data_IF_321580616948
#
_entry.id   IF_321580616948
#
_cell.length_a   1.000
_cell.length_b   1.000
_cell.length_c   1.000
_cell.angle_alpha   90.00
_cell.angle_beta   90.00
_cell.angle_gamma   90.00
#
_symmetry.space_group_name_H-M   'P 1'
#
loop_
_entity.id
_entity.type
_entity.pdbx_description
1 polymer ?
#
# COMPACT_ATOMS: atom_id res chain seq x y z
N UNK A 1 -3.25 -20.17 3.55
CA UNK A 1 -2.17 -20.89 2.52
C UNK A 1 -0.81 -19.72 2.81
N UNK A 2 0.21 -20.61 2.18
CA UNK A 2 1.53 -19.95 2.14
C UNK A 2 1.97 -19.27 1.10
N UNK A 3 1.58 -17.88 1.09
CA UNK A 3 2.00 -16.84 -0.07
C UNK A 3 3.42 -17.60 -0.32
N UNK A 4 3.62 -18.20 -1.84
CA UNK A 4 4.39 -18.43 -2.62
C UNK A 4 5.55 -17.99 -3.36
N UNK A 5 6.98 -17.02 -2.88
CA UNK A 5 7.63 -16.51 -4.23
C UNK A 5 8.40 -17.74 -4.90
N UNK A 6 8.61 -17.06 -6.67
CA UNK A 6 9.37 -17.46 -7.38
C UNK A 6 10.34 -17.37 -7.73
N UNK A 7 10.56 -15.40 -7.41
CA UNK A 7 11.82 -14.75 -7.34
C UNK A 7 12.43 -14.35 -6.08
N UNK A 8 13.31 -14.29 -6.20
CA UNK A 8 14.61 -13.61 -5.01
C UNK A 8 14.53 -12.52 -4.95
N UNK A 9 14.87 -11.96 -3.68
CA UNK A 9 14.84 -10.61 -3.78
C UNK A 9 16.66 -10.08 -4.34
N UNK A 10 16.61 -8.92 -4.74
CA UNK A 10 17.52 -8.19 -4.81
C UNK A 10 18.30 -7.97 -2.95
N UNK A 11 19.75 -7.49 -3.15
CA UNK A 11 20.27 -6.96 -1.70
C UNK A 11 19.87 -5.66 -1.10
N UNK A 12 19.69 -4.88 -1.76
CA UNK A 12 18.70 -3.64 -1.61
C UNK A 12 17.89 -3.79 -1.27
N UNK A 13 16.76 -4.18 -2.32
CA UNK A 13 15.16 -5.00 -1.20
C UNK A 13 15.06 -5.50 -0.26
N UNK A 14 16.32 -6.95 -0.10
CA UNK A 14 16.46 -7.57 1.35
C UNK A 14 16.32 -6.59 2.49
N UNK A 15 17.37 -4.93 2.76
CA UNK A 15 17.92 -4.26 3.10
C UNK A 15 16.12 -3.81 3.18
N UNK A 16 15.50 -3.28 2.51
CA UNK A 16 14.62 -2.60 3.04
C UNK A 16 13.84 -3.10 3.96
N UNK A 17 13.14 -4.76 3.26
CA UNK A 17 12.50 -5.54 3.72
C UNK A 17 12.45 -5.36 5.31
N UNK A 18 14.09 -5.72 6.19
CA UNK A 18 14.70 -6.19 7.41
C UNK A 18 14.50 -4.63 7.80
N UNK A 19 13.96 -3.52 7.24
CA UNK A 19 14.42 -2.03 8.15
C UNK A 19 12.53 -1.88 8.06
N UNK A 20 11.64 -2.02 7.30
CA UNK A 20 10.22 -2.22 7.53
C UNK A 20 9.62 -3.43 8.51
N UNK A 21 10.10 -4.62 8.79
CA UNK A 21 9.47 -5.57 9.02
C UNK A 21 8.92 -5.51 10.28
N UNK A 22 9.76 -4.55 11.19
CA UNK A 22 9.12 -3.82 12.58
C UNK A 22 8.60 -3.37 12.41
N UNK A 23 8.06 -2.68 11.20
CA UNK A 23 6.90 -1.47 11.52
C UNK A 23 5.61 -2.24 11.24
N UNK A 24 4.48 -1.49 11.96
CA UNK A 24 2.95 -1.75 11.58
C UNK A 24 2.81 -1.04 10.08
N UNK A 25 3.46 0.36 10.72
CA UNK A 25 3.32 1.42 9.46
C UNK A 25 4.47 1.64 8.29
N UNK A 26 4.41 2.01 7.57
CA UNK A 26 5.93 2.39 6.76
C UNK A 26 5.54 3.19 5.21
N UNK A 27 6.89 3.61 4.52
CA UNK A 27 6.76 3.85 3.03
C UNK A 27 8.24 3.66 2.48
N UNK A 28 7.44 2.87 1.23
CA UNK A 28 8.58 2.54 0.47
C UNK A 28 8.61 3.18 -0.10
N UNK A 29 10.01 4.23 -0.91
CA UNK A 29 10.26 4.88 -1.71
C UNK A 29 11.43 4.50 -2.31
N UNK A 30 11.38 3.94 -3.24
CA UNK A 30 12.05 3.24 -4.26
C UNK A 30 11.65 3.90 -5.63
N UNK A 31 12.74 4.07 -6.61
CA UNK A 31 12.95 4.14 -8.10
C UNK A 31 12.33 3.47 -8.53
N UNK A 32 11.48 3.79 -9.96
CA UNK A 32 10.09 3.22 -10.73
C UNK A 32 11.72 2.16 -11.24
N UNK A 33 10.76 0.71 -11.79
CA UNK A 33 11.44 -0.83 -12.24
C UNK A 33 12.54 -0.78 -11.06
N UNK A 34 12.90 -0.34 -9.81
CA UNK A 34 13.44 -0.88 -8.48
C UNK A 34 13.00 -1.97 -7.96
N UNK A 35 12.05 -2.54 -8.93
CA UNK A 35 11.10 -3.66 -7.81
C UNK A 35 10.07 -3.83 -6.43
N UNK A 36 9.60 -2.20 -6.39
CA UNK A 36 8.97 -2.11 -5.09
C UNK A 36 8.17 -3.16 -5.32
N UNK A 37 6.88 -3.86 -6.16
CA UNK A 37 6.23 -4.87 -6.03
C UNK A 37 6.82 -6.17 -5.26
N UNK A 38 7.96 -6.35 -6.00
CA UNK A 38 8.53 -7.43 -5.32
C UNK A 38 8.83 -7.75 -3.62
N UNK A 39 9.72 -6.34 -3.27
CA UNK A 39 10.03 -5.82 -1.69
C UNK A 39 8.54 -5.96 -1.04
N UNK A 40 7.46 -5.92 -1.72
CA UNK A 40 6.40 -5.14 -0.71
C UNK A 40 5.65 -6.85 -0.36
N UNK A 41 5.61 -7.36 -1.55
CA UNK A 41 5.01 -8.89 -1.64
C UNK A 41 5.86 -9.95 -0.53
N UNK A 42 6.71 -9.35 -0.17
CA UNK A 42 7.93 -10.18 0.83
C UNK A 42 7.55 -9.47 2.34
N UNK A 43 7.67 -8.87 2.42
CA UNK A 43 6.47 -8.01 3.64
C UNK A 43 5.06 -8.41 3.89
N UNK A 44 4.36 -9.15 3.14
CA UNK A 44 3.13 -9.41 3.07
C UNK A 44 3.47 -10.61 3.56
N UNK A 45 4.06 -11.70 2.57
CA UNK A 45 4.33 -12.63 2.38
C UNK A 45 4.95 -13.35 4.27
N UNK A 46 5.84 -12.24 4.68
CA UNK A 46 6.48 -12.59 6.19
C UNK A 46 5.58 -12.22 7.68
N UNK A 47 4.32 -11.02 6.90
CA UNK A 47 3.10 -10.78 8.07
C UNK A 47 2.39 -11.92 8.20
N UNK A 48 1.93 -12.60 6.79
CA UNK A 48 0.79 -13.90 6.14
C UNK A 48 1.42 -14.98 7.45
N UNK A 49 2.93 -15.54 6.95
CA UNK A 49 3.67 -16.66 7.71
C UNK A 49 3.48 -16.56 9.12
N UNK A 50 3.65 -15.14 10.08
CA UNK A 50 3.61 -14.81 11.13
C UNK A 50 1.93 -14.96 11.64
N UNK A 51 1.08 -15.09 10.83
CA UNK A 51 -0.33 -14.54 11.29
C UNK A 51 -1.31 -13.65 11.71
N UNK A 52 -0.08 -12.09 11.33
CA UNK A 52 -0.09 -11.21 11.47
C UNK A 52 -1.29 -10.71 10.61
N UNK A 53 -1.22 -11.00 9.54
CA UNK A 53 -2.40 -10.52 8.49
C UNK A 53 -2.95 -11.72 7.53
N UNK A 54 -4.39 -11.86 7.18
CA UNK A 54 -4.70 -13.04 6.55
C UNK A 54 -5.29 -11.79 5.43
N UNK A 55 -5.29 -10.63 4.90
CA UNK A 55 -5.93 -9.70 3.57
C UNK A 55 -5.02 -9.07 3.05
N UNK A 56 -4.86 -8.48 2.28
CA UNK A 56 -4.70 -7.62 1.79
C UNK A 56 -5.18 -6.39 0.52
N UNK A 57 -5.67 -5.49 1.24
CA UNK A 57 -6.18 -4.32 0.24
C UNK A 57 -4.75 -3.57 -0.74
N UNK A 58 -4.73 -3.57 -1.81
CA UNK A 58 -3.55 -2.67 -2.92
C UNK A 58 -4.63 -1.77 -3.44
N UNK A 59 -4.31 -0.64 -3.06
CA UNK A 59 -4.71 0.58 -4.02
C UNK A 59 -3.84 1.13 -5.19
N UNK A 60 -4.28 1.21 -6.21
CA UNK A 60 -3.57 1.40 -7.41
C UNK A 60 -3.94 2.86 -8.01
N UNK A 61 -2.96 3.12 -9.05
CA UNK A 61 -4.40 3.97 -10.41
C UNK A 61 -4.53 2.75 -11.06
N UNK A 62 -5.93 3.20 -11.39
CA UNK A 62 -6.68 2.20 -12.79
C UNK A 62 -5.92 1.84 -14.12
N UNK A 63 -5.53 2.79 -13.97
CA UNK A 63 -4.07 2.70 -15.36
C UNK A 63 -2.99 1.88 -15.18
N UNK A 64 -2.69 1.83 -14.30
CA UNK A 64 -1.78 0.37 -13.91
C UNK A 64 -1.92 -0.92 -13.29
N UNK A 65 -3.40 -0.96 -12.81
CA UNK A 65 -3.92 -2.36 -11.92
C UNK A 65 -3.51 -3.82 -12.89
N UNK A 66 -4.07 -3.24 -14.03
CA UNK A 66 -3.17 -4.43 -15.18
C UNK A 66 -1.39 -4.94 -15.01
N UNK A 67 -0.94 -3.87 -14.94
CA UNK A 67 0.12 -4.71 -14.87
C UNK A 67 0.49 -4.44 -13.60
N UNK A 68 0.18 -4.36 -12.50
CA UNK A 68 0.14 -4.62 -10.99
C UNK A 68 0.33 -5.93 -10.69
N UNK A 69 -0.97 -6.45 -11.58
CA UNK A 69 -1.62 -7.68 -11.24
C UNK A 69 -0.52 -8.76 -11.94
N UNK A 70 -0.06 -8.52 -13.04
CA UNK A 70 0.80 -9.36 -13.84
C UNK A 70 2.12 -9.34 -12.96
N UNK A 71 2.99 -8.55 -12.52
CA UNK A 71 3.83 -8.15 -11.84
C UNK A 71 3.62 -9.07 -10.53
N UNK A 72 2.52 -9.02 -9.72
CA UNK A 72 2.27 -9.92 -8.98
C UNK A 72 2.34 -11.63 -8.70
N UNK A 73 1.70 -11.85 -10.61
CA UNK A 73 1.02 -12.83 -10.63
C UNK A 73 2.88 -13.86 -11.06
N UNK A 74 3.61 -12.67 -11.77
CA UNK A 74 5.35 -12.99 -12.31
C UNK A 74 6.13 -13.52 -10.73
N UNK A 75 5.87 -12.67 -9.69
CA UNK A 75 6.49 -13.31 -8.83
C UNK A 75 6.27 -14.09 -7.53
N UNK A 76 4.80 -14.39 -7.12
CA UNK A 76 3.74 -15.48 -6.78
C UNK A 76 3.91 -16.46 -7.88
N UNK A 77 3.59 -16.71 -9.43
CA UNK A 77 3.03 -17.79 -10.54
C UNK A 77 1.76 -17.89 -10.55
N UNK A 78 0.51 -16.98 -9.28
CA UNK A 78 -0.44 -17.40 -9.45
C UNK A 78 -1.13 -15.81 -9.01
N UNK A 79 -2.50 -15.32 -8.96
CA UNK A 79 -2.75 -14.10 -8.20
C UNK A 79 -3.19 -14.99 -6.90
N UNK A 80 -2.54 -14.49 -5.72
CA UNK A 80 -2.76 -14.55 -4.20
C UNK A 80 -4.80 -14.01 -4.10
N UNK A 81 -5.04 -15.23 -3.53
CA UNK A 81 -6.48 -14.87 -3.10
C UNK A 81 -6.70 -13.81 -1.92
N UNK A 82 -5.76 -13.76 -1.37
CA UNK A 82 -5.55 -12.62 0.01
C UNK A 82 -5.47 -11.32 -0.46
N UNK A 83 -4.94 -11.05 -2.03
CA UNK A 83 -4.76 -9.91 -2.13
C UNK A 83 -5.44 -9.44 -3.33
N UNK A 84 -6.44 -8.29 -2.91
CA UNK A 84 -7.11 -7.70 -3.46
C UNK A 84 -7.05 -6.43 -4.17
N UNK A 85 -6.72 -5.92 -4.83
CA UNK A 85 -6.45 -4.96 -6.29
C UNK A 85 -7.47 -4.19 -6.65
N UNK A 86 -7.65 -3.06 -5.97
CA UNK A 86 -9.07 -1.82 -6.15
C UNK A 86 -8.18 -0.64 -7.38
N UNK A 87 -8.46 -0.17 -8.26
CA UNK A 87 -8.18 1.29 -8.26
C UNK A 87 -8.68 2.33 -7.83
N UNK A 88 -8.31 3.19 -7.34
CA UNK A 88 -8.20 4.30 -6.89
C UNK A 88 -9.10 4.91 -6.88
N UNK A 89 -9.55 5.85 -8.03
CA UNK A 89 -10.75 5.95 -9.30
C UNK A 89 -11.66 5.33 -8.90
N UNK A 90 -11.79 4.39 -8.66
CA UNK A 90 -12.44 2.93 -8.38
C UNK A 90 -13.46 3.44 -7.79
N UNK A 91 -12.44 3.31 -6.41
CA UNK A 91 -12.95 3.32 -4.77
C UNK A 91 -13.26 5.16 -4.48
N UNK A 92 -13.41 6.09 -5.15
CA UNK A 92 -13.90 7.23 -4.99
C UNK A 92 -15.21 7.52 -5.90
N UNK A 93 -15.08 6.72 -6.97
CA UNK A 93 -16.53 6.55 -7.29
C UNK A 93 -17.52 5.33 -7.20
N UNK A 94 -17.29 4.50 -6.74
CA UNK A 94 -18.63 3.10 -6.78
C UNK A 94 -18.20 2.65 -5.19
N UNK A 95 -19.57 2.99 -4.73
CA UNK A 95 -20.28 2.69 -3.27
C UNK A 95 -20.01 1.27 -2.98
N UNK A 96 -20.29 0.60 -4.36
CA UNK A 96 -20.30 -0.96 -4.02
C UNK A 96 -18.57 -1.26 -3.85
N UNK A 97 -17.53 -0.57 -4.44
CA UNK A 97 -16.17 -1.23 -4.21
C UNK A 97 -15.98 -0.57 -2.83
N UNK A 98 -16.20 1.03 -2.29
CA UNK A 98 -16.04 1.59 -1.14
C UNK A 98 -16.58 0.52 -0.10
N UNK A 99 -17.64 0.12 -0.08
CA UNK A 99 -18.52 -0.84 0.95
C UNK A 99 -17.49 -2.24 1.10
N UNK A 100 -17.18 -2.89 0.01
CA UNK A 100 -16.12 -4.16 -0.31
C UNK A 100 -14.92 -3.67 0.68
N UNK A 101 -14.77 -2.49 0.33
CA UNK A 101 -13.30 -2.12 1.05
C UNK A 101 -13.44 -2.47 2.37
N UNK A 102 -14.02 -1.66 2.73
CA UNK A 102 -14.67 -1.28 3.76
C UNK A 102 -14.89 -2.36 5.19
N UNK A 103 -15.43 -3.64 4.05
CA UNK A 103 -15.87 -4.96 5.10
C UNK A 103 -14.37 -5.95 5.25
N UNK A 104 -13.47 -5.87 4.03
CA UNK A 104 -12.59 -6.64 3.89
C UNK A 104 -11.14 -5.60 5.55
N UNK A 105 -11.62 -4.30 5.56
CA UNK A 105 -10.35 -3.96 6.22
C UNK A 105 -10.56 -4.45 7.82
N UNK A 106 -9.78 -4.25 8.43
CA UNK A 106 -9.32 -4.84 9.70
C UNK A 106 -8.17 -4.90 10.65
N UNK A 107 -8.03 -5.50 11.46
CA UNK A 107 -6.82 -5.68 12.63
C UNK A 107 -6.07 -6.43 11.63
N UNK A 108 -6.34 -7.37 10.70
CA UNK A 108 -5.41 -8.41 10.14
C UNK A 108 -5.34 -7.87 8.59
N UNK A 109 -5.53 -6.86 8.57
CA UNK A 109 -5.88 -6.35 6.91
C UNK A 109 -4.71 -5.25 6.65
N UNK A 110 -3.83 -5.54 5.84
CA UNK A 110 -2.88 -4.62 5.01
C UNK A 110 -3.15 -3.68 3.91
N UNK A 111 -3.36 -2.40 4.43
CA UNK A 111 -3.47 -1.96 3.30
C UNK A 111 -2.01 -1.22 2.66
N UNK A 112 -2.42 -1.07 1.27
CA UNK A 112 -1.46 -1.08 0.15
C UNK A 112 -1.32 -0.07 -0.62
N UNK A 113 -0.75 1.49 -0.45
CA UNK A 113 -1.39 2.70 -1.24
C UNK A 113 -0.20 2.78 -2.35
N UNK A 114 -0.36 2.14 -3.79
CA UNK A 114 0.60 2.81 -5.09
C UNK A 114 0.76 3.46 -5.68
N UNK A 115 1.36 5.10 -5.86
CA UNK A 115 1.42 5.85 -6.60
C UNK A 115 1.06 6.89 -4.98
N UNK A 116 1.59 6.66 -4.27
CA UNK A 116 0.66 7.65 -3.34
C UNK A 116 0.74 9.36 -2.73
N UNK A 117 1.57 9.45 -3.88
CA UNK A 117 1.40 10.92 -4.90
C UNK A 117 0.13 11.37 -4.94
N UNK A 118 -0.87 10.26 -5.46
CA UNK A 118 -2.05 10.67 -5.63
C UNK A 118 -2.80 10.97 -4.97
N UNK A 119 -2.72 11.33 -3.48
CA UNK A 119 -3.35 11.55 -2.51
C UNK A 119 -3.03 12.27 -1.84
N UNK A 120 -2.43 13.40 -2.28
CA UNK A 120 -1.85 14.51 -2.25
C UNK A 120 -2.54 16.05 -1.56
N UNK A 121 -3.89 15.93 -2.05
CA UNK A 121 -4.75 16.89 -1.62
C UNK A 121 -5.76 16.24 -0.64
N UNK A 122 -5.81 16.82 0.37
CA UNK A 122 -6.76 16.34 2.32
C UNK A 122 -8.19 16.71 1.66
N UNK A 123 -8.42 17.54 0.99
CA UNK A 123 -9.67 17.45 0.43
C UNK A 123 -10.34 16.97 -0.64
N UNK A 124 -9.42 16.30 -1.21
CA UNK A 124 -10.25 15.02 -2.37
C UNK A 124 -10.86 13.98 -1.85
N UNK A 125 -11.99 13.82 -2.32
CA UNK A 125 -13.05 12.56 -2.21
C UNK A 125 -12.52 11.45 -2.12
N UNK A 126 -11.16 10.79 -2.66
CA UNK A 126 -10.34 10.05 -2.85
C UNK A 126 -9.50 9.81 -1.49
N UNK A 127 -8.83 11.21 -1.44
CA UNK A 127 -8.14 10.82 -0.14
C UNK A 127 -8.77 10.65 0.91
N UNK A 128 -9.76 11.49 1.25
CA UNK A 128 -10.74 10.67 2.09
C UNK A 128 -11.56 9.56 2.65
N UNK A 129 -11.84 8.97 1.56
CA UNK A 129 -12.30 7.59 1.42
C UNK A 129 -10.58 6.68 1.67
N UNK A 130 -9.65 7.15 1.09
CA UNK A 130 -8.25 6.28 1.31
C UNK A 130 -7.80 6.36 2.51
N UNK A 131 -8.11 7.26 3.05
CA UNK A 131 -7.52 7.73 5.11
C UNK A 131 -8.74 7.02 5.68
N UNK A 132 -10.14 7.11 5.60
CA UNK A 132 -11.07 6.28 6.59
C UNK A 132 -10.79 4.55 6.29
N UNK A 133 -10.10 4.13 4.87
CA UNK A 133 -9.61 3.03 4.59
C UNK A 133 -8.41 2.42 5.98
N UNK A 134 -7.50 3.59 6.21
CA UNK A 134 -6.84 3.30 6.45
C UNK A 134 -6.32 3.27 8.14
N UNK A 135 -7.52 4.11 8.41
CA UNK A 135 -7.80 4.27 9.67
C UNK A 135 -8.40 2.64 10.46
N UNK A 136 -8.95 2.20 9.72
CA UNK A 136 -9.74 0.36 9.74
C UNK A 136 -8.59 -0.50 9.44
N UNK A 137 -7.25 -0.29 9.02
CA UNK A 137 -6.19 -1.48 9.02
C UNK A 137 -5.14 -0.98 10.08
N UNK A 138 -5.12 -2.48 10.70
CA UNK A 138 -3.75 -2.30 11.42
C UNK A 138 -2.08 -1.98 10.67
N UNK A 139 -1.90 -2.88 9.49
CA UNK A 139 -0.74 -2.28 8.73
C UNK A 139 -0.96 -1.58 7.43
N UNK A 140 -0.20 -0.73 7.35
CA UNK A 140 -0.25 0.12 6.34
C UNK A 140 1.13 0.73 5.46
N UNK A 141 1.14 0.74 4.48
CA UNK A 141 2.01 0.48 3.62
C UNK A 141 1.78 2.04 2.77
N UNK A 142 2.69 2.55 1.90
CA UNK A 142 2.81 3.68 1.02
C UNK A 142 3.96 3.18 -0.07
N UNK A 143 3.50 2.77 -1.37
CA UNK A 143 4.89 2.98 -2.46
C UNK A 143 4.95 4.21 -3.05
N UNK A 144 6.01 4.60 -3.62
CA UNK A 144 6.05 5.97 -4.51
C UNK A 144 7.39 5.35 -5.10
N UNK A 145 7.82 5.85 -6.41
CA UNK A 145 8.89 6.66 -6.99
C UNK A 145 9.32 8.03 -6.68
N UNK A 146 8.75 8.84 -6.49
CA UNK A 146 8.52 10.22 -6.20
C UNK A 146 8.04 10.88 -5.15
N UNK A 147 8.18 10.79 -4.42
CA UNK A 147 7.42 11.14 -2.77
C UNK A 147 7.40 12.37 -2.87
N UNK A 148 8.29 13.36 -3.74
CA UNK A 148 8.15 15.11 -3.26
C UNK A 148 8.24 15.36 -5.59
N UNK A 149 6.94 16.18 -5.79
CA UNK A 149 6.80 16.13 -6.96
C UNK A 149 7.25 18.22 -6.76
N UNK A 150 6.58 18.90 -5.70
CA UNK A 150 6.19 20.46 -6.13
C UNK A 150 6.90 20.95 -4.61
N UNK A 151 6.64 20.26 -3.79
CA UNK A 151 7.14 20.87 -2.48
C UNK A 151 6.58 19.99 -1.33
N UNK A 152 7.34 20.19 0.17
CA UNK A 152 7.53 18.95 1.05
C UNK A 152 5.95 18.87 1.27
N UNK A 153 4.80 19.54 0.99
CA UNK A 153 3.60 19.30 1.46
C UNK A 153 2.89 18.00 0.86
N UNK A 154 3.31 17.79 -0.35
CA UNK A 154 3.69 16.52 -0.77
C UNK A 154 3.38 15.29 -0.17
N UNK A 155 4.45 15.21 1.00
CA UNK A 155 4.53 14.05 1.92
C UNK A 155 3.46 14.20 2.80
N UNK A 156 3.01 15.13 3.32
CA UNK A 156 1.97 15.60 4.32
C UNK A 156 0.52 14.54 4.58
N UNK A 157 -0.27 14.86 3.41
CA UNK A 157 -1.16 13.37 3.56
C UNK A 157 -0.49 12.26 3.05
N UNK A 158 0.36 12.08 2.10
CA UNK A 158 1.31 10.70 2.40
C UNK A 158 1.19 10.45 3.40
N UNK A 159 2.03 11.15 4.38
CA UNK A 159 2.25 10.87 6.03
C UNK A 159 1.30 10.33 6.89
N UNK A 160 0.43 11.36 6.47
CA UNK A 160 -1.27 11.47 7.82
C UNK A 160 -1.94 10.08 6.86
N UNK A 161 -1.69 9.74 5.55
CA UNK A 161 -2.62 8.19 5.76
C UNK A 161 -2.23 7.47 6.42
N UNK A 162 -0.70 7.38 6.24
CA UNK A 162 -0.07 6.60 7.57
C UNK A 162 -0.22 6.58 9.03
N UNK A 163 0.21 7.62 9.34
CA UNK A 163 -0.43 7.89 10.97
C UNK A 163 0.03 9.17 11.19
N UNK A 164 -1.38 10.14 11.31
CA UNK A 164 -0.74 11.69 11.40
C UNK A 164 0.20 11.95 12.85
N UNK A 165 0.14 11.49 13.44
CA UNK A 165 1.35 11.05 14.70
C UNK A 165 2.75 11.61 14.16
N UNK A 166 2.54 10.59 13.30
CA UNK A 166 4.02 10.81 12.69
C UNK A 166 4.81 12.13 11.97
N UNK A 167 3.48 13.03 11.51
CA UNK A 167 4.03 14.56 11.50
C UNK A 167 3.89 15.13 13.07
N UNK A 168 3.23 15.40 13.93
CA UNK A 168 3.05 15.38 15.07
C UNK A 168 2.06 16.85 15.06
N UNK A 169 1.37 16.81 13.63
CA UNK A 169 0.29 17.41 13.40
C UNK A 169 -1.00 17.11 12.80
N UNK A 170 -2.16 17.69 13.18
CA UNK A 170 -3.79 17.13 12.07
C UNK A 170 -4.09 17.78 11.19
N UNK A 171 -3.19 18.85 11.08
CA UNK A 171 -3.19 19.89 9.44
C UNK A 171 -2.00 20.20 9.24
N UNK A 172 -1.90 20.37 7.51
CA UNK A 172 -0.62 20.70 7.22
C UNK A 172 -0.46 22.42 7.40
N UNK A 173 -1.26 23.13 7.90
CA UNK A 173 -1.57 24.56 8.38
C UNK A 173 -1.67 24.78 9.61
#
# INVERSE_FOLDING_TARGET
>A
MILKMKTELYDYQRAAVEKLLPLKIGALYMEMGTGKTRTALEIIKYRMDKGKINAVIWLCPCSVKRNLRNDIMFHCGEMPQEITICGIETLSTSVKWNEKMRQLAGEKTMLIVDESNLVKNPHALRTEHITALAQMCKYRMILNGTPVTRNYADLFSQWYLLDWRVLGYKSPY
#
